data_IF_430849710182
#
_entry.id   IF_430849710182
#
_cell.length_a   1.000
_cell.length_b   1.000
_cell.length_c   1.000
_cell.angle_alpha   90.00
_cell.angle_beta   90.00
_cell.angle_gamma   90.00
#
_symmetry.space_group_name_H-M   'P 1'
#
loop_
_entity.id
_entity.type
_entity.pdbx_description
1 polymer ?
#
# COMPACT_ATOMS: atom_id res chain seq x y z
N UNK A 1 -8.53 4.20 19.51
CA UNK A 1 -6.99 3.63 19.47
C UNK A 1 -6.97 3.02 17.95
N UNK A 2 -7.03 3.03 16.89
CA UNK A 2 -6.45 2.14 15.29
C UNK A 2 -5.60 1.34 15.51
N UNK A 3 -5.64 -0.09 15.70
CA UNK A 3 -5.19 -0.66 15.45
C UNK A 3 -3.89 -0.80 14.20
N UNK A 4 -2.50 -0.68 14.60
CA UNK A 4 -1.97 -0.87 13.59
C UNK A 4 -1.75 -1.98 12.69
N UNK A 5 -2.40 -2.01 11.75
CA UNK A 5 -2.50 -3.00 10.89
C UNK A 5 -0.69 -3.64 10.37
N UNK A 6 0.06 -5.01 10.84
CA UNK A 6 1.20 -5.23 10.46
C UNK A 6 1.43 -5.23 9.10
N UNK A 7 2.14 -4.36 8.61
CA UNK A 7 2.44 -4.54 6.52
C UNK A 7 3.31 -6.09 6.65
N UNK A 8 2.20 -6.90 6.10
CA UNK A 8 2.43 -8.13 5.72
C UNK A 8 3.57 -7.71 4.20
N UNK A 9 4.19 -8.90 4.17
CA UNK A 9 5.05 -9.40 3.04
C UNK A 9 5.05 -8.62 1.78
N UNK A 10 6.31 -7.86 1.53
CA UNK A 10 6.84 -7.93 0.20
C UNK A 10 6.61 -9.60 -0.82
N UNK A 11 5.35 -9.64 -1.68
CA UNK A 11 5.53 -10.14 -2.24
C UNK A 11 5.88 -9.12 -3.63
N UNK A 12 7.22 -9.63 -4.12
CA UNK A 12 8.18 -9.11 -5.41
C UNK A 12 7.71 -10.08 -6.18
N UNK A 13 6.35 -10.50 -6.95
CA UNK A 13 6.78 -11.07 -7.97
C UNK A 13 6.97 -10.29 -9.30
N UNK A 14 8.16 -10.78 -9.36
CA UNK A 14 9.15 -10.21 -10.62
C UNK A 14 8.21 -11.36 -11.66
N UNK A 15 7.66 -10.71 -13.03
CA UNK A 15 7.33 -11.50 -13.68
C UNK A 15 8.72 -11.67 -14.70
N UNK A 16 9.43 -12.98 -14.77
CA UNK A 16 10.02 -13.19 -15.06
C UNK A 16 9.73 -13.90 -16.41
N UNK A 17 9.36 -13.71 -17.85
CA UNK A 17 8.69 -14.55 -18.37
C UNK A 17 9.91 -15.48 -19.30
N UNK A 18 10.09 -16.64 -18.52
CA UNK A 18 11.20 -17.37 -19.24
C UNK A 18 10.83 -18.11 -20.13
N UNK A 19 11.09 -17.58 -21.34
CA UNK A 19 11.16 -18.50 -22.71
C UNK A 19 12.24 -19.35 -22.81
N UNK A 20 11.94 -20.64 -21.83
CA UNK A 20 13.34 -21.62 -21.50
C UNK A 20 13.16 -22.62 -22.88
N UNK A 21 13.57 -22.82 -23.74
CA UNK A 21 13.27 -23.82 -24.99
C UNK A 21 13.15 -25.16 -24.22
N UNK A 22 11.93 -25.61 -23.76
CA UNK A 22 11.59 -26.77 -23.08
C UNK A 22 11.48 -28.05 -23.94
N UNK A 23 12.18 -29.20 -24.28
CA UNK A 23 11.72 -30.26 -24.87
C UNK A 23 10.59 -30.62 -25.11
N UNK A 24 10.00 -30.43 -26.44
CA UNK A 24 8.42 -30.69 -26.90
C UNK A 24 8.01 -32.20 -26.70
N UNK A 25 7.12 -32.99 -26.41
CA UNK A 25 6.73 -34.24 -25.86
C UNK A 25 5.97 -34.43 -27.00
N UNK A 26 5.01 -34.11 -27.13
CA UNK A 26 4.07 -33.87 -28.24
C UNK A 26 3.44 -33.17 -28.39
N UNK A 27 2.59 -32.64 -29.64
CA UNK A 27 2.62 -31.53 -31.03
C UNK A 27 1.17 -32.32 -31.02
N UNK A 28 -0.08 -31.72 -30.91
CA UNK A 28 -1.48 -32.27 -31.40
C UNK A 28 -2.22 -31.14 -32.10
N UNK A 29 -2.79 -31.36 -32.88
CA UNK A 29 -3.99 -30.41 -33.74
C UNK A 29 -5.39 -30.87 -33.37
N UNK A 30 -6.15 -30.20 -32.62
CA UNK A 30 -7.70 -30.58 -32.18
C UNK A 30 -8.22 -30.34 -33.17
N UNK A 31 -9.63 -31.09 -33.46
CA UNK A 31 -10.94 -31.16 -34.50
C UNK A 31 -11.39 -29.33 -34.53
N UNK A 32 -11.29 -28.74 -33.56
CA UNK A 32 -11.40 -27.25 -33.62
C UNK A 32 -10.44 -25.94 -34.28
N UNK A 33 -9.23 -26.35 -34.44
CA UNK A 33 -7.98 -26.23 -35.13
C UNK A 33 -6.97 -25.68 -34.16
N UNK A 34 -7.50 -26.10 -32.91
CA UNK A 34 -6.27 -25.51 -31.92
C UNK A 34 -5.10 -26.05 -31.89
N UNK A 35 -3.83 -25.43 -31.49
CA UNK A 35 -2.69 -26.34 -31.25
C UNK A 35 -2.27 -26.63 -29.92
N UNK A 36 -1.98 -27.72 -29.40
CA UNK A 36 -2.13 -28.06 -27.61
C UNK A 36 -0.70 -28.50 -28.08
N UNK A 37 -0.16 -27.74 -27.04
CA UNK A 37 1.53 -28.36 -27.09
C UNK A 37 2.15 -29.51 -26.15
N UNK A 38 2.42 -30.11 -25.76
CA UNK A 38 2.67 -30.94 -24.02
C UNK A 38 3.97 -30.86 -24.05
N UNK A 39 4.72 -30.61 -23.11
CA UNK A 39 6.08 -30.67 -22.39
C UNK A 39 6.49 -31.51 -20.99
N UNK A 40 7.46 -32.17 -21.74
CA UNK A 40 8.01 -33.42 -20.70
C UNK A 40 7.78 -32.72 -19.23
N UNK A 41 7.80 -31.59 -18.70
CA UNK A 41 7.72 -31.20 -17.31
C UNK A 41 6.50 -31.53 -17.00
N UNK A 42 5.19 -31.76 -17.75
CA UNK A 42 3.95 -31.53 -17.82
C UNK A 42 3.20 -30.17 -18.21
N UNK A 43 3.70 -29.40 -18.67
CA UNK A 43 3.13 -28.30 -18.82
C UNK A 43 2.66 -27.92 -19.90
N UNK A 44 1.64 -27.43 -20.64
CA UNK A 44 0.92 -27.69 -21.80
C UNK A 44 0.62 -26.16 -22.04
N UNK A 45 0.62 -25.70 -23.81
CA UNK A 45 0.27 -24.98 -24.41
C UNK A 45 -0.50 -25.03 -25.48
N UNK A 46 -1.80 -24.37 -25.42
CA UNK A 46 -2.93 -24.43 -26.12
C UNK A 46 -2.87 -22.54 -26.94
N UNK A 47 -3.05 -23.09 -28.14
CA UNK A 47 -3.25 -21.71 -28.83
C UNK A 47 -4.33 -22.04 -30.06
N UNK A 48 -4.89 -20.75 -30.15
CA UNK A 48 -6.23 -20.91 -30.98
C UNK A 48 -5.87 -21.12 -32.38
N UNK A 49 -6.32 -21.39 -33.32
CA UNK A 49 -6.59 -21.44 -34.76
C UNK A 49 -6.59 -20.49 -35.17
N UNK A 50 -6.87 -19.36 -35.17
CA UNK A 50 -6.21 -18.18 -35.82
C UNK A 50 -5.10 -17.66 -34.72
N UNK A 51 -4.44 -18.28 -34.06
CA UNK A 51 -3.28 -17.59 -33.63
C UNK A 51 -3.20 -16.38 -32.40
N UNK A 52 -4.86 -15.85 -32.21
CA UNK A 52 -4.98 -14.65 -31.00
C UNK A 52 -4.68 -14.68 -30.12
N UNK A 53 -4.89 -16.06 -29.30
CA UNK A 53 -5.42 -16.14 -28.03
C UNK A 53 -4.10 -18.20 -27.57
N UNK A 54 -3.37 -17.55 -26.50
CA UNK A 54 -2.64 -18.40 -26.09
C UNK A 54 -2.95 -18.69 -24.46
N UNK A 55 -3.13 -19.90 -24.45
CA UNK A 55 -2.97 -20.20 -22.88
C UNK A 55 -2.04 -21.59 -22.28
N UNK A 56 -1.37 -20.99 -21.33
CA UNK A 56 -0.30 -21.98 -20.84
C UNK A 56 -0.70 -22.25 -19.43
N UNK A 57 -0.68 -23.81 -19.27
CA UNK A 57 -0.98 -24.56 -17.88
C UNK A 57 -0.07 -25.26 -17.75
N UNK A 58 0.78 -24.24 -16.27
CA UNK A 58 2.15 -24.85 -15.88
C UNK A 58 1.68 -26.10 -14.66
N UNK A 59 3.00 -26.98 -14.51
CA UNK A 59 2.68 -28.17 -13.72
C UNK A 59 2.48 -27.94 -12.55
N UNK A 60 2.96 -26.38 -11.53
CA UNK A 60 2.30 -26.52 -10.51
C UNK A 60 0.84 -25.78 -10.34
N UNK A 61 0.22 -25.91 -11.47
CA UNK A 61 -1.24 -25.34 -11.29
C UNK A 61 -1.71 -24.01 -11.84
N UNK A 62 -0.58 -23.17 -12.00
CA UNK A 62 -0.33 -21.90 -12.48
C UNK A 62 -0.95 -22.10 -14.19
N UNK A 63 -1.63 -20.75 -14.24
CA UNK A 63 -2.61 -20.49 -15.91
C UNK A 63 -2.06 -19.33 -16.09
N UNK A 64 -1.70 -19.67 -17.47
CA UNK A 64 -1.77 -18.12 -18.09
C UNK A 64 -2.12 -17.71 -19.33
N UNK A 65 -3.25 -16.76 -19.56
CA UNK A 65 -3.93 -16.50 -21.03
C UNK A 65 -2.97 -14.96 -21.33
N UNK A 66 -2.86 -15.76 -22.52
CA UNK A 66 -2.57 -14.11 -22.83
C UNK A 66 -3.76 -14.21 -24.47
N UNK A 67 -4.83 -13.08 -24.21
CA UNK A 67 -5.40 -12.48 -25.11
C UNK A 67 -5.41 -11.60 -26.47
N UNK A 68 -6.32 -11.61 -27.37
CA UNK A 68 -5.69 -10.77 -28.92
C UNK A 68 -5.77 -9.47 -28.12
N UNK A 69 -6.48 -8.91 -27.61
CA UNK A 69 -6.45 -7.56 -27.09
C UNK A 69 -4.86 -7.06 -26.30
N UNK A 70 -3.98 -8.22 -26.34
CA UNK A 70 -2.20 -8.09 -25.32
C UNK A 70 -2.56 -8.00 -24.27
N UNK A 71 -4.00 -8.05 -23.32
CA UNK A 71 -3.56 -8.26 -21.90
C UNK A 71 -3.28 -9.61 -21.44
N UNK A 72 -2.54 -9.48 -20.76
CA UNK A 72 -2.00 -11.34 -20.02
C UNK A 72 -2.87 -11.63 -18.59
N UNK A 73 -3.09 -12.84 -18.43
CA UNK A 73 -4.14 -13.21 -17.21
C UNK A 73 -2.88 -14.30 -16.88
N UNK A 74 -2.49 -13.99 -15.57
CA UNK A 74 -1.89 -14.96 -14.63
C UNK A 74 -3.09 -15.61 -13.61
N UNK A 75 -2.53 -16.41 -13.35
CA UNK A 75 -3.40 -17.26 -12.43
C UNK A 75 -2.78 -18.23 -11.56
N UNK A 76 -2.30 -17.88 -10.15
CA UNK A 76 -0.98 -18.49 -9.36
C UNK A 76 -1.93 -19.08 -8.31
N UNK A 77 -1.86 -20.73 -8.66
CA UNK A 77 -2.94 -21.37 -7.90
C UNK A 77 -2.47 -21.59 -6.89
N UNK A 78 -1.25 -21.37 -6.35
CA UNK A 78 -1.33 -21.66 -4.47
C UNK A 78 -1.68 -20.33 -3.49
N UNK A 79 -1.81 -19.77 -4.34
CA UNK A 79 -2.25 -17.96 -3.38
C UNK A 79 -3.64 -17.97 -4.39
N UNK A 80 -4.25 -18.46 -4.83
CA UNK A 80 -5.46 -17.72 -5.24
C UNK A 80 -5.75 -16.76 -6.18
N UNK A 81 -4.63 -16.37 -6.57
CA UNK A 81 -4.05 -14.50 -6.90
C UNK A 81 -4.16 -14.57 -8.73
N UNK A 82 -5.02 -13.60 -9.06
CA UNK A 82 -5.08 -13.18 -10.54
C UNK A 82 -4.34 -12.17 -10.46
N UNK A 83 -2.99 -12.44 -11.46
CA UNK A 83 -2.04 -11.29 -12.06
C UNK A 83 -2.61 -10.97 -13.48
N UNK A 84 -3.35 -9.80 -13.45
CA UNK A 84 -3.13 -9.10 -14.89
C UNK A 84 -2.98 -7.79 -15.39
N UNK A 85 -1.92 -8.27 -16.50
CA UNK A 85 -0.93 -7.25 -17.05
C UNK A 85 -1.65 -6.67 -18.50
N UNK A 86 -2.19 -5.25 -18.40
CA UNK A 86 -2.49 -4.86 -19.95
C UNK A 86 -1.61 -4.25 -20.56
N UNK A 87 -1.94 -4.09 -22.11
CA UNK A 87 -0.52 -3.65 -22.83
C UNK A 87 0.11 -1.95 -22.13
N UNK A 88 -1.04 -1.28 -21.58
CA UNK A 88 -0.97 0.28 -21.44
C UNK A 88 0.45 0.01 -19.99
N UNK A 89 0.64 -1.14 -19.35
CA UNK A 89 1.34 -1.65 -18.48
C UNK A 89 1.22 -1.13 -17.07
N UNK A 90 -0.31 -0.88 -16.71
CA UNK A 90 -0.80 -1.28 -15.58
C UNK A 90 -1.33 -2.70 -15.41
N UNK A 91 -0.84 -2.97 -14.14
CA UNK A 91 -1.11 -4.72 -13.19
C UNK A 91 -2.06 -4.50 -12.44
N UNK A 92 -3.43 -5.03 -12.27
CA UNK A 92 -3.97 -5.49 -11.24
C UNK A 92 -4.43 -7.02 -10.23
N UNK A 93 -3.75 -6.89 -9.39
CA UNK A 93 -3.97 -8.27 -8.85
C UNK A 93 -5.29 -8.71 -8.00
N UNK A 94 -6.06 -9.52 -8.10
CA UNK A 94 -7.18 -9.80 -7.02
C UNK A 94 -6.81 -11.12 -6.36
N UNK A 95 -6.43 -10.56 -5.29
CA UNK A 95 -6.59 -11.72 -3.79
C UNK A 95 -7.20 -12.21 -3.68
N UNK A 96 -7.40 -13.70 -2.71
CA UNK A 96 -9.18 -14.24 -2.28
C UNK A 96 -9.42 -13.60 -1.25
N UNK A 97 -8.66 -12.72 -0.70
CA UNK A 97 -9.51 -11.97 0.25
C UNK A 97 -10.49 -10.90 -0.50
N UNK A 98 -10.69 -10.64 -1.55
CA UNK A 98 -11.37 -9.74 -2.14
C UNK A 98 -10.49 -8.70 -2.22
N UNK A 99 -9.44 -7.81 -1.86
CA UNK A 99 -8.26 -7.46 -1.90
C UNK A 99 -7.98 -7.17 -3.52
N UNK A 100 -8.03 -6.19 -3.92
CA UNK A 100 -7.18 -5.29 -5.43
C UNK A 100 -6.55 -4.58 -5.33
N UNK A 101 -5.27 -4.96 -5.86
CA UNK A 101 -4.17 -4.04 -6.23
C UNK A 101 -3.83 -3.51 -7.40
N UNK A 102 -3.93 -2.47 -8.03
CA UNK A 102 -3.85 -1.63 -9.23
C UNK A 102 -2.60 -0.94 -9.20
N UNK A 103 -1.79 -1.40 -9.85
CA UNK A 103 -0.42 -0.87 -10.36
C UNK A 103 -0.20 -0.41 -11.61
N UNK A 104 0.62 1.26 -11.46
CA UNK A 104 0.57 1.80 -12.69
C UNK A 104 2.00 2.08 -12.96
N UNK A 105 2.43 1.91 -14.25
CA UNK A 105 3.51 2.21 -15.14
C UNK A 105 3.45 3.66 -13.77
N UNK A 106 5.16 4.14 -13.61
CA UNK A 106 5.29 5.62 -12.92
C UNK A 106 5.79 4.82 -11.19
N UNK A 107 5.01 3.65 -10.54
CA UNK A 107 5.12 3.79 -9.50
C UNK A 107 3.79 4.02 -8.49
N UNK A 108 3.11 4.60 -8.83
CA UNK A 108 1.41 4.43 -8.48
C UNK A 108 1.16 3.54 -8.18
N UNK A 109 0.13 3.46 -7.47
CA UNK A 109 -0.35 2.08 -6.87
C UNK A 109 -2.10 2.55 -6.09
N UNK A 110 -3.28 1.81 -6.12
CA UNK A 110 -4.03 1.67 -6.25
C UNK A 110 -4.54 0.56 -5.03
N UNK A 111 -5.28 0.43 -3.82
CA UNK A 111 -5.31 -0.98 -3.17
C UNK A 111 -6.88 -0.52 -2.77
N UNK A 112 -7.90 -1.54 -3.60
CA UNK A 112 -8.90 -1.65 -2.49
C UNK A 112 -9.25 -2.56 -2.13
N UNK A 113 -9.35 -2.36 -0.47
CA UNK A 113 -9.55 -3.18 0.74
C UNK A 113 -11.06 -4.01 0.92
N UNK A 114 -10.89 -5.07 1.38
CA UNK A 114 -12.74 -6.04 1.60
C UNK A 114 -13.42 -4.89 2.43
N UNK A 115 -12.88 -3.96 3.29
CA UNK A 115 -14.38 -3.32 4.02
C UNK A 115 -14.13 -2.22 2.93
N UNK A 116 -13.83 -2.43 1.45
CA UNK A 116 -14.51 -1.04 0.63
C UNK A 116 -13.00 0.26 1.16
N UNK A 117 -12.66 0.11 1.85
CA UNK A 117 -10.92 1.36 1.97
C UNK A 117 -10.71 1.52 1.26
N UNK A 118 -10.44 2.57 0.31
CA UNK A 118 -9.54 2.86 -0.50
C UNK A 118 -7.94 3.52 -0.70
N UNK A 119 -6.83 2.84 -0.89
CA UNK A 119 -5.75 3.57 -0.53
C UNK A 119 -4.76 4.13 -1.87
N UNK A 120 -4.30 5.11 -1.53
CA UNK A 120 -3.35 5.27 -2.95
C UNK A 120 -2.22 5.50 -2.72
N UNK A 121 -1.59 4.87 -2.95
CA UNK A 121 0.12 5.30 -2.85
C UNK A 121 1.06 5.88 -4.20
N UNK A 122 1.58 7.17 -3.92
CA UNK A 122 2.25 7.96 -4.84
C UNK A 122 3.69 7.36 -4.50
N UNK A 123 4.74 7.84 -6.16
CA UNK A 123 5.73 7.45 -5.91
C UNK A 123 6.63 8.52 -5.42
N UNK A 124 6.05 9.51 -4.96
CA UNK A 124 6.70 10.20 -3.84
C UNK A 124 6.80 9.94 -2.38
N UNK A 125 6.02 8.92 -2.27
CA UNK A 125 6.13 8.26 -1.35
C UNK A 125 4.60 9.08 -0.32
N UNK A 126 4.11 9.62 -1.16
CA UNK A 126 2.41 10.35 -0.53
C UNK A 126 1.59 9.37 -0.52
N UNK A 127 0.66 9.61 0.38
CA UNK A 127 -0.63 8.40 0.35
C UNK A 127 -1.67 8.73 1.31
N UNK A 128 -3.02 8.56 0.61
CA UNK A 128 -4.51 8.61 0.54
C UNK A 128 -5.02 7.65 0.88
N UNK A 129 -5.72 7.67 1.88
CA UNK A 129 -6.83 6.82 2.26
C UNK A 129 -8.34 6.87 2.25
N UNK A 130 -8.64 6.71 1.61
CA UNK A 130 -10.49 7.14 1.49
C UNK A 130 -11.14 5.92 2.19
N UNK A 131 -11.54 6.39 3.45
CA UNK A 131 -12.89 5.59 4.01
C UNK A 131 -13.75 5.46 3.49
N UNK A 132 -15.02 4.33 4.29
CA UNK A 132 -16.11 3.93 3.32
C UNK A 132 -17.15 5.09 4.00
N UNK A 133 -16.36 5.42 5.58
CA UNK A 133 -17.07 6.30 6.27
C UNK A 133 -17.10 8.23 5.20
N UNK A 134 -16.60 8.24 4.55
CA UNK A 134 -16.46 9.06 3.88
C UNK A 134 -14.69 10.06 4.41
N UNK A 135 -14.37 9.86 5.67
CA UNK A 135 -12.88 9.47 5.74
C UNK A 135 -11.87 9.97 5.20
N UNK A 136 -11.27 10.89 5.17
CA UNK A 136 -10.43 10.94 4.49
C UNK A 136 -8.84 11.52 5.15
N UNK A 137 -7.42 10.59 4.95
CA UNK A 137 -6.42 10.52 5.14
C UNK A 137 -5.57 10.80 4.49
N UNK A 138 -4.74 12.04 4.62
CA UNK A 138 -3.28 11.77 3.80
C UNK A 138 -2.02 11.77 4.45
N UNK A 139 -1.45 11.33 4.00
CA UNK A 139 0.43 11.38 4.67
C UNK A 139 1.34 11.55 3.76
N UNK A 140 2.11 12.86 4.20
CA UNK A 140 2.97 13.20 2.86
C UNK A 140 4.48 12.62 3.56
N UNK A 141 5.65 13.00 2.40
CA UNK A 141 6.38 12.40 2.24
C UNK A 141 7.55 12.62 3.84
N UNK A 142 6.77 13.73 4.08
CA UNK A 142 7.62 14.32 5.47
C UNK A 142 7.58 14.02 6.56
N UNK A 143 6.15 13.10 6.32
CA UNK A 143 5.22 12.50 7.81
C UNK A 143 4.50 13.20 8.35
N UNK A 144 3.64 14.41 7.44
CA UNK A 144 3.05 15.19 8.31
C UNK A 144 1.30 14.18 7.19
N UNK A 145 0.13 14.43 9.00
CA UNK A 145 -0.84 13.67 8.61
C UNK A 145 -1.40 14.74 8.16
N UNK A 146 -3.05 14.70 7.15
CA UNK A 146 -4.12 15.48 7.18
C UNK A 146 -5.35 14.27 7.60
N UNK A 147 -6.63 14.99 7.65
CA UNK A 147 -7.80 13.91 8.19
C UNK A 147 -8.67 15.30 7.71
N UNK A 148 -9.51 14.97 6.77
CA UNK A 148 -10.80 15.24 6.28
C UNK A 148 -12.28 14.18 6.39
N UNK A 149 -12.64 15.21 7.91
CA UNK A 149 -13.69 14.60 8.03
C UNK A 149 -15.41 14.84 7.45
N UNK A 150 -16.49 13.78 6.96
CA UNK A 150 -17.30 14.19 6.36
C UNK A 150 -18.31 15.19 7.20
N UNK A 151 -18.53 15.75 8.17
CA UNK A 151 -18.79 16.74 8.86
C UNK A 151 -18.15 18.08 8.84
N UNK A 152 -17.18 18.06 7.78
CA UNK A 152 -16.35 19.25 7.19
C UNK A 152 -15.39 19.65 8.44
N UNK A 153 -14.89 18.68 9.01
CA UNK A 153 -14.22 19.15 10.18
C UNK A 153 -12.51 18.43 9.70
N UNK A 154 -11.50 19.02 9.77
CA UNK A 154 -10.29 18.84 9.80
C UNK A 154 -8.89 18.59 10.22
N UNK A 155 -7.95 17.82 10.29
CA UNK A 155 -7.40 17.63 11.64
C UNK A 155 -5.76 17.66 10.64
N UNK A 156 -5.05 18.39 11.25
CA UNK A 156 -3.85 18.29 10.74
C UNK A 156 -2.50 18.05 12.23
N UNK A 157 -1.46 16.91 11.54
CA UNK A 157 -0.93 16.82 12.81
C UNK A 157 0.87 16.77 12.08
N UNK A 158 1.47 17.52 13.15
CA UNK A 158 3.32 17.74 12.54
C UNK A 158 3.87 17.19 13.64
N UNK A 159 4.83 17.36 13.12
CA UNK A 159 5.83 17.39 14.60
C UNK A 159 6.04 18.11 15.81
N UNK A 160 5.30 19.58 14.80
CA UNK A 160 5.09 20.28 15.96
C UNK A 160 4.04 21.01 16.67
N UNK A 161 2.95 20.56 15.75
CA UNK A 161 1.14 21.01 17.15
C UNK A 161 0.32 19.30 15.84
N UNK A 162 -1.02 19.27 17.00
CA UNK A 162 -2.08 18.54 16.19
C UNK A 162 -3.24 20.10 16.56
N UNK A 163 -3.78 19.91 15.33
CA UNK A 163 -4.74 21.17 14.95
C UNK A 163 -5.95 20.68 14.74
N UNK A 164 -7.21 21.38 14.97
CA UNK A 164 -8.63 20.89 14.37
C UNK A 164 -9.12 21.83 13.60
N UNK A 165 -9.50 21.98 12.99
CA UNK A 165 -10.47 22.88 12.24
C UNK A 165 -11.90 22.48 12.04
N UNK A 166 -12.75 23.69 12.38
CA UNK A 166 -14.09 22.84 12.71
C UNK A 166 -14.88 24.14 11.52
N UNK A 167 -16.00 23.76 10.80
CA UNK A 167 -16.81 24.83 10.05
C UNK A 167 -17.69 25.94 10.55
N UNK A 168 -17.36 25.83 11.47
CA UNK A 168 -17.46 27.47 12.36
C UNK A 168 -16.41 28.22 12.18
N UNK A 169 -15.40 27.89 11.81
CA UNK A 169 -13.95 28.30 11.84
C UNK A 169 -13.47 28.64 12.87
N UNK A 170 -13.90 27.95 13.73
CA UNK A 170 -12.89 28.12 15.44
C UNK A 170 -11.48 26.60 14.70
N UNK A 171 -10.16 26.72 15.42
CA UNK A 171 -9.74 26.35 15.63
C UNK A 171 -8.64 26.01 17.02
N UNK A 172 -8.40 24.31 16.86
CA UNK A 172 -7.77 24.03 18.04
C UNK A 172 -6.20 23.56 17.81
N UNK A 173 -5.41 24.27 18.38
CA UNK A 173 -3.99 23.70 18.32
C UNK A 173 -3.65 23.34 19.53
N UNK A 174 -2.82 21.47 19.91
CA UNK A 174 -2.39 21.50 21.11
C UNK A 174 -0.25 20.87 20.56
N UNK A 175 0.19 21.61 21.06
CA UNK A 175 1.53 21.73 20.81
C UNK A 175 1.75 21.12 21.56
N UNK A 176 2.98 20.37 21.13
CA UNK A 176 4.32 19.00 22.43
C UNK A 176 4.19 19.40 23.66
N UNK A 177 4.20 20.82 23.87
CA UNK A 177 4.35 21.19 25.36
C UNK A 177 3.36 20.97 26.05
N UNK A 178 2.22 20.53 25.93
CA UNK A 178 0.79 20.63 26.49
C UNK A 178 -0.20 21.99 26.04
N UNK A 179 0.80 22.81 25.58
CA UNK A 179 0.20 24.39 25.43
C UNK A 179 -0.96 23.71 24.59
N UNK A 180 -2.64 24.76 24.58
CA UNK A 180 -3.41 24.39 23.53
C UNK A 180 -4.04 25.90 23.55
N UNK A 181 -4.15 26.13 21.91
CA UNK A 181 -4.95 27.78 21.82
C UNK A 181 -6.17 26.81 21.05
N UNK A 182 -6.90 27.86 21.16
CA UNK A 182 -8.07 27.92 20.89
C UNK A 182 -8.30 29.78 19.83
N UNK A 183 -8.56 29.54 18.53
CA UNK A 183 -9.04 30.62 18.32
C UNK A 183 -10.50 30.58 17.23
N UNK A 184 -10.83 31.70 17.47
CA UNK A 184 -12.42 31.79 17.03
C UNK A 184 -12.44 32.04 15.84
N UNK A 185 -13.90 32.21 14.83
CA UNK A 185 -14.03 32.97 13.82
C UNK A 185 -14.24 34.42 14.30
N UNK A 186 -14.31 34.59 15.00
CA UNK A 186 -14.25 36.22 15.67
C UNK A 186 -12.82 37.01 15.65
N UNK A 187 -11.86 35.64 15.74
CA UNK A 187 -10.41 36.17 15.72
C UNK A 187 -9.86 36.22 17.32
N UNK A 188 -10.68 36.25 18.15
CA UNK A 188 -10.73 35.74 19.52
C UNK A 188 -9.59 34.30 19.71
N UNK A 189 -8.58 34.88 20.54
CA UNK A 189 -7.50 33.58 20.60
C UNK A 189 -7.93 33.36 22.07
N UNK A 190 -7.96 32.08 23.03
CA UNK A 190 -7.64 31.42 24.11
C UNK A 190 -6.39 30.33 24.37
N UNK A 191 -6.00 30.45 25.22
CA UNK A 191 -4.37 30.01 25.34
C UNK A 191 -4.59 29.40 26.60
N UNK A 192 -4.40 28.11 26.87
CA UNK A 192 -4.41 27.41 28.19
C UNK A 192 -2.70 26.67 28.14
N UNK A 193 -2.22 26.63 29.53
CA UNK A 193 -0.92 26.08 29.81
C UNK A 193 -1.41 25.14 30.33
N UNK A 194 -0.40 24.00 29.88
CA UNK A 194 -0.18 22.64 30.97
C UNK A 194 0.35 23.06 32.56
N UNK A 195 0.20 23.34 33.21
CA UNK A 195 0.49 23.24 34.72
C UNK A 195 1.42 21.95 34.99
N UNK A 196 2.11 21.46 34.50
CA UNK A 196 2.59 19.89 35.34
C UNK A 196 4.16 20.69 35.17
N UNK A 197 4.65 21.75 35.74
CA UNK A 197 5.92 22.46 36.48
C UNK A 197 5.84 21.93 38.15
N UNK A 198 5.02 20.04 38.60
CA UNK A 198 5.87 20.05 39.94
C UNK A 198 7.77 19.78 39.66
N UNK A 199 8.61 20.93 40.41
CA UNK A 199 9.45 20.68 41.09
C UNK A 199 10.39 19.72 41.02
N UNK A 200 11.55 19.62 40.62
CA UNK A 200 13.01 19.18 40.90
C UNK A 200 13.60 20.10 40.73
N UNK A 201 14.22 20.53 42.67
CA UNK A 201 15.29 21.62 42.98
C UNK A 201 16.13 20.22 42.91
N UNK A 202 17.58 20.83 42.02
CA UNK A 202 18.78 19.71 42.19
C UNK A 202 19.35 20.04 43.55
N UNK A 203 18.90 19.46 44.65
CA UNK A 203 19.69 19.22 45.87
C UNK A 203 21.52 19.15 45.35
N UNK A 204 21.87 20.46 45.51
CA UNK A 204 23.74 20.11 45.59
C UNK A 204 23.93 18.83 46.72
N UNK A 205 24.99 17.97 45.96
CA UNK A 205 25.93 17.01 47.46
C UNK A 205 26.85 16.57 45.84
N UNK A 206 28.30 17.44 46.35
CA UNK A 206 29.13 16.91 45.85
C UNK A 206 29.72 15.78 46.23
N UNK A 207 30.41 14.80 45.33
CA UNK A 207 31.20 13.89 45.60
C UNK A 207 32.66 13.44 44.19
N UNK A 208 33.64 13.51 44.60
CA UNK A 208 34.87 13.46 43.61
C UNK A 208 34.96 12.19 42.89
N UNK A 209 35.57 12.06 41.81
CA UNK A 209 36.10 10.95 41.35
C UNK A 209 36.85 11.24 39.68
N UNK A 210 38.02 11.15 40.06
CA UNK A 210 39.05 11.25 38.80
C UNK A 210 39.66 9.90 38.55
N UNK A 211 39.40 9.30 36.97
CA UNK A 211 40.29 8.89 36.08
C UNK A 211 40.65 7.53 36.66
N UNK A 212 40.58 6.71 36.05
CA UNK A 212 41.32 5.58 35.73
C UNK A 212 40.88 4.55 34.36
N UNK A 213 41.83 4.32 33.79
CA UNK A 213 42.06 3.48 32.56
C UNK A 213 41.67 1.63 32.11
N UNK A 214 41.48 2.00 31.26
CA UNK A 214 41.99 0.23 30.20
C UNK A 214 41.66 -0.66 30.35
N UNK A 215 41.01 -1.55 29.47
CA UNK A 215 41.52 -2.67 29.00
C UNK A 215 40.66 -4.06 30.36
N UNK A 216 39.53 -4.73 29.11
CA UNK A 216 40.13 -5.80 28.35
C UNK A 216 38.71 -6.03 27.83
#
# INVERSE_FOLDING_TARGET
MPQRCLVGGRCTAQTHTVHQAQQTEVEQLLSNGCSLVTFTNGTKTAVSSEQKTRTVTFFNGDVTHILEDGKVVHYYASSQTTHTTYPTGVEVLHFPNKQIEKRHPGGKREILFPDQTIKHLEPDGSERTIFPDGTIVQLSPCGEKMVDFPNGQREVHTSQYKRREYPDGTVKTIFPNGRQETKYASGRVHIKENSESKSSSPSTSSSSSSLLQSAN
#
